data_IF_463632151674
#
_entry.id   IF_463632151674
#
_cell.length_a   1.000
_cell.length_b   1.000
_cell.length_c   1.000
_cell.angle_alpha   90.00
_cell.angle_beta   90.00
_cell.angle_gamma   90.00
#
_symmetry.space_group_name_H-M   'P 1'
#
loop_
_entity.id
_entity.type
_entity.pdbx_description
1 polymer ?
#
# COMPACT_ATOMS: atom_id res chain seq x y z
N UNK A 1 7.29 39.82 -16.69
CA UNK A 1 6.41 39.85 -17.62
C UNK A 1 7.70 39.71 -18.75
N UNK A 2 8.07 38.40 -19.03
CA UNK A 2 8.61 38.05 -20.24
C UNK A 2 8.50 36.85 -20.40
N UNK A 3 8.28 36.46 -21.20
CA UNK A 3 7.27 34.82 -21.85
C UNK A 3 6.75 34.88 -23.02
N UNK A 4 6.22 35.96 -23.56
CA UNK A 4 5.38 35.58 -24.81
C UNK A 4 6.04 35.97 -26.45
N UNK A 5 6.85 36.89 -25.84
CA UNK A 5 7.95 37.36 -27.17
C UNK A 5 8.66 36.22 -27.78
N UNK A 6 9.15 35.33 -27.21
CA UNK A 6 10.09 34.06 -27.34
C UNK A 6 9.32 32.88 -27.96
N UNK A 7 8.08 32.98 -27.91
CA UNK A 7 7.39 31.72 -28.42
C UNK A 7 6.94 32.10 -29.89
N UNK A 8 6.97 33.60 -29.94
CA UNK A 8 6.31 33.73 -31.63
C UNK A 8 6.91 33.47 -32.94
N UNK A 9 7.85 32.73 -32.69
CA UNK A 9 9.22 32.65 -33.71
C UNK A 9 9.53 30.97 -34.29
N UNK A 10 8.87 30.20 -32.89
CA UNK A 10 9.11 28.62 -33.03
C UNK A 10 8.29 27.97 -34.36
N UNK A 11 8.45 26.88 -33.82
CA UNK A 11 7.81 25.96 -34.91
C UNK A 11 6.78 25.21 -33.85
N UNK A 12 6.00 24.83 -34.38
CA UNK A 12 4.77 23.26 -33.41
C UNK A 12 5.84 22.90 -32.31
N UNK A 13 6.70 21.71 -33.09
CA UNK A 13 7.64 20.64 -32.25
C UNK A 13 8.67 21.46 -31.60
N UNK A 14 9.10 22.91 -31.26
CA UNK A 14 10.10 23.49 -30.99
C UNK A 14 9.39 23.92 -29.69
N UNK A 15 8.48 24.23 -30.02
CA UNK A 15 7.00 24.89 -29.00
C UNK A 15 6.73 24.08 -28.07
N UNK A 16 6.80 22.75 -28.41
CA UNK A 16 6.15 21.37 -27.67
C UNK A 16 7.56 21.16 -26.60
N UNK A 17 8.77 20.60 -27.41
CA UNK A 17 9.88 21.04 -27.26
C UNK A 17 10.30 22.12 -25.75
N UNK A 18 10.55 23.10 -26.02
CA UNK A 18 10.86 24.22 -25.32
C UNK A 18 9.89 23.90 -24.07
N UNK A 19 8.65 23.45 -24.22
CA UNK A 19 7.27 23.40 -22.91
C UNK A 19 7.67 22.55 -22.35
N UNK A 20 8.45 21.39 -22.46
CA UNK A 20 8.58 20.29 -22.21
C UNK A 20 9.81 20.56 -21.28
N UNK A 21 10.89 21.12 -21.71
CA UNK A 21 12.14 21.36 -21.26
C UNK A 21 12.01 22.49 -19.87
N UNK A 22 10.96 23.87 -20.13
CA UNK A 22 10.62 24.32 -18.97
C UNK A 22 9.32 23.54 -18.00
N UNK A 23 9.03 22.57 -18.33
CA UNK A 23 7.85 21.65 -17.08
C UNK A 23 8.64 20.97 -16.24
N UNK A 24 10.13 20.87 -17.00
CA UNK A 24 11.06 19.96 -16.40
C UNK A 24 10.46 18.74 -16.73
N UNK A 25 11.39 17.32 -17.06
CA UNK A 25 11.20 16.10 -16.95
C UNK A 25 10.22 16.29 -15.57
N UNK A 26 9.14 15.24 -15.56
CA UNK A 26 8.55 15.14 -14.39
C UNK A 26 9.45 14.69 -13.57
N UNK A 27 9.59 15.48 -12.33
CA UNK A 27 10.68 15.00 -11.18
C UNK A 27 9.76 14.16 -11.51
N UNK A 28 10.55 12.84 -11.32
CA UNK A 28 10.13 11.82 -10.29
C UNK A 28 10.32 12.15 -8.84
N UNK A 29 9.37 12.76 -8.20
CA UNK A 29 9.35 12.60 -7.49
C UNK A 29 10.19 11.85 -6.48
N UNK A 30 10.60 11.79 -6.04
CA UNK A 30 11.46 10.73 -5.11
C UNK A 30 10.41 10.65 -3.90
N UNK A 31 9.22 10.02 -4.37
CA UNK A 31 8.01 9.78 -3.63
C UNK A 31 8.69 8.59 -2.52
N UNK A 32 8.74 9.39 -1.50
CA UNK A 32 9.52 8.55 -0.23
C UNK A 32 8.09 7.71 -0.21
N UNK A 33 9.26 6.36 0.04
CA UNK A 33 8.62 4.92 -0.06
C UNK A 33 8.21 4.60 2.16
N UNK A 34 6.87 3.65 1.89
CA UNK A 34 6.90 3.03 3.36
C UNK A 34 7.54 1.64 3.01
N UNK A 35 8.31 1.49 3.71
CA UNK A 35 9.17 -0.33 2.99
C UNK A 35 8.03 -1.34 3.47
N UNK A 36 8.12 -2.49 2.45
CA UNK A 36 7.37 -3.48 2.47
C UNK A 36 8.21 -4.42 3.35
N UNK A 37 7.35 -5.25 3.96
CA UNK A 37 8.32 -6.95 4.21
C UNK A 37 9.11 -7.41 2.86
N UNK A 38 10.57 -8.07 3.10
CA UNK A 38 11.13 -8.18 2.21
C UNK A 38 11.15 -8.71 0.90
N UNK A 39 10.40 -9.78 1.24
CA UNK A 39 9.45 -10.66 -0.27
C UNK A 39 8.59 -10.00 -0.77
N UNK A 40 7.85 -9.41 -0.23
CA UNK A 40 6.67 -8.25 -0.83
C UNK A 40 7.81 -6.22 -1.52
N UNK A 41 8.69 -6.50 -1.03
CA UNK A 41 9.40 -5.08 -0.94
C UNK A 41 10.05 -5.90 -3.05
N UNK A 42 10.68 -6.87 -2.44
CA UNK A 42 11.22 -7.51 -4.22
C UNK A 42 10.24 -7.46 -5.20
N UNK A 43 9.03 -7.10 -5.34
CA UNK A 43 7.70 -7.41 -6.26
C UNK A 43 7.22 -6.17 -6.36
N UNK A 44 7.70 -4.53 -5.08
CA UNK A 44 7.16 -3.01 -5.71
C UNK A 44 8.15 -2.41 -6.07
N UNK A 45 7.86 -1.00 -6.90
CA UNK A 45 8.80 -0.26 -7.50
C UNK A 45 9.68 0.21 -5.61
N UNK A 46 10.79 0.26 -5.96
CA UNK A 46 11.75 0.77 -5.11
C UNK A 46 11.85 0.20 -3.36
N UNK A 47 10.61 -1.13 -3.22
CA UNK A 47 11.41 -2.22 -1.88
C UNK A 47 9.69 -1.60 -1.27
N UNK A 48 8.96 -0.76 -1.74
CA UNK A 48 8.14 -0.16 -1.01
C UNK A 48 6.33 0.00 -1.55
N UNK A 49 5.95 0.96 -0.29
CA UNK A 49 4.38 1.09 -0.73
C UNK A 49 4.90 2.74 -1.32
N UNK A 50 4.26 3.34 -2.27
CA UNK A 50 4.22 4.54 -2.65
C UNK A 50 3.80 5.38 -1.17
N UNK A 51 4.47 6.75 -0.80
CA UNK A 51 3.52 7.27 0.26
C UNK A 51 3.17 8.16 -0.31
N UNK A 52 1.96 9.28 -0.24
CA UNK A 52 0.97 10.33 -0.82
C UNK A 52 0.40 9.32 -1.65
N UNK A 53 0.33 8.42 -1.61
CA UNK A 53 -0.58 7.67 -2.84
C UNK A 53 -1.30 6.34 -2.29
N UNK A 54 -2.09 6.01 -3.27
CA UNK A 54 -3.03 4.54 -2.95
C UNK A 54 -2.72 3.32 -3.61
N UNK A 55 -2.15 2.86 -2.80
CA UNK A 55 -2.40 0.76 -3.17
C UNK A 55 -3.76 0.49 -2.71
N UNK A 56 -4.06 -0.48 -3.63
CA UNK A 56 -5.80 -1.50 -3.97
C UNK A 56 -4.59 -2.86 -3.42
N UNK A 57 -5.41 -3.59 -2.30
CA UNK A 57 -4.84 -5.03 -1.89
C UNK A 57 -5.99 -5.74 -2.12
N UNK A 58 -5.90 -7.19 -2.57
CA UNK A 58 -6.73 -8.02 -2.01
C UNK A 58 -7.35 -8.12 -0.68
N UNK A 59 -8.07 -8.45 -0.76
CA UNK A 59 -8.71 -9.23 0.83
C UNK A 59 -8.30 -10.30 0.91
N UNK A 60 -6.66 -10.25 1.53
CA UNK A 60 -5.84 -11.46 2.24
C UNK A 60 -5.15 -10.74 3.37
N UNK A 61 -6.08 -11.11 4.74
CA UNK A 61 -5.78 -10.64 6.10
C UNK A 61 -4.25 -10.93 6.79
N UNK A 62 -3.79 -11.75 6.23
CA UNK A 62 -2.52 -12.76 6.24
C UNK A 62 -1.48 -11.35 5.96
N UNK A 63 -1.80 -11.35 4.70
CA UNK A 63 -1.02 -10.12 3.78
C UNK A 63 -0.71 -8.98 4.60
N UNK A 64 -1.74 -8.43 5.26
CA UNK A 64 -2.26 -7.11 6.13
C UNK A 64 -1.73 -7.26 7.01
N UNK A 65 -1.70 -8.15 8.05
CA UNK A 65 -1.26 -8.18 9.09
C UNK A 65 0.42 -8.37 9.42
N UNK A 66 0.92 -8.73 7.81
CA UNK A 66 2.54 -8.65 8.10
C UNK A 66 3.31 -7.54 7.78
N UNK A 67 2.37 -6.14 6.80
CA UNK A 67 2.35 -4.99 6.65
C UNK A 67 2.07 -4.35 7.83
N UNK A 68 1.30 -4.33 8.15
CA UNK A 68 1.18 -3.69 9.92
C UNK A 68 2.63 -3.78 10.67
N UNK A 69 2.74 -5.50 10.71
CA UNK A 69 3.80 -5.76 12.08
C UNK A 69 5.11 -5.09 11.51
N UNK A 70 5.18 -5.54 10.04
CA UNK A 70 6.65 -4.44 9.66
C UNK A 70 6.94 -3.21 9.32
N UNK A 71 5.53 -2.57 9.35
CA UNK A 71 5.91 -1.24 9.72
C UNK A 71 5.45 -0.54 11.14
N UNK A 72 5.09 -1.38 12.44
CA UNK A 72 5.14 -0.99 13.39
C UNK A 72 6.40 -1.24 14.20
N UNK A 73 7.19 -2.22 13.68
CA UNK A 73 7.97 -3.08 13.94
C UNK A 73 9.56 -1.86 13.48
N UNK A 74 9.01 -1.13 12.19
CA UNK A 74 10.41 -0.18 12.23
C UNK A 74 9.76 0.98 13.07
N UNK A 75 8.94 1.33 13.86
CA UNK A 75 8.79 2.19 14.28
C UNK A 75 7.83 3.27 14.03
N UNK A 76 7.10 2.78 12.93
CA UNK A 76 5.57 3.50 11.95
C UNK A 76 4.59 3.40 12.77
N UNK A 77 3.42 4.06 12.76
CA UNK A 77 1.92 4.18 13.01
C UNK A 77 1.24 3.51 12.25
N UNK A 78 0.17 2.97 12.17
CA UNK A 78 -0.76 2.17 11.73
C UNK A 78 -2.12 2.03 11.81
N UNK A 79 -3.05 3.27 11.64
CA UNK A 79 -4.31 2.68 11.11
C UNK A 79 -5.14 2.14 10.65
N UNK A 80 -5.88 1.65 11.23
CA UNK A 80 -6.78 0.40 10.53
C UNK A 80 -8.23 0.61 10.40
N UNK A 81 -9.52 0.77 9.83
CA UNK A 81 -10.71 1.48 9.27
C UNK A 81 -11.54 0.48 8.96
N UNK A 82 -12.41 0.28 9.44
CA UNK A 82 -13.85 -0.60 9.16
C UNK A 82 -13.39 -1.96 9.21
N UNK A 83 -12.13 -2.94 9.59
CA UNK A 83 -12.34 -3.85 9.47
C UNK A 83 -12.13 -4.50 11.08
N UNK A 84 -13.49 -4.66 11.70
CA UNK A 84 -13.57 -5.21 13.19
C UNK A 84 -12.77 -6.95 13.18
N UNK A 85 -13.17 -7.45 11.86
CA UNK A 85 -12.92 -8.56 11.89
C UNK A 85 -10.99 -9.73 12.45
N UNK A 86 -9.97 -8.24 12.03
CA UNK A 86 -9.00 -8.48 11.26
C UNK A 86 -8.04 -8.76 12.83
N UNK A 87 -8.03 -10.39 12.82
CA UNK A 87 -6.98 -10.74 13.62
C UNK A 87 -5.38 -9.93 13.77
N UNK A 88 -5.14 -8.98 15.03
CA UNK A 88 -3.79 -8.73 15.14
C UNK A 88 -2.81 -9.30 16.06
N UNK A 89 -3.25 -10.67 16.28
CA UNK A 89 -2.01 -11.70 17.18
C UNK A 89 -0.75 -11.50 16.55
N UNK A 90 -0.99 -11.76 15.25
CA UNK A 90 0.34 -11.85 14.65
C UNK A 90 1.21 -10.34 14.33
N UNK A 91 0.60 -9.18 14.88
CA UNK A 91 1.41 -7.91 15.11
C UNK A 91 1.94 -7.95 16.89
N UNK A 92 0.60 -8.56 17.20
CA UNK A 92 1.82 -8.80 18.53
C UNK A 92 3.11 -10.21 18.70
N UNK A 93 3.45 -11.06 17.83
CA UNK A 93 4.19 -11.34 17.66
C UNK A 93 5.41 -10.39 16.61
N UNK A 94 5.13 -9.86 15.96
CA UNK A 94 6.41 -9.31 15.10
C UNK A 94 6.16 -8.06 14.68
N UNK A 95 5.48 -7.41 15.31
CA UNK A 95 5.21 -5.75 15.30
C UNK A 95 4.98 -5.32 16.83
N UNK A 96 4.51 -4.32 16.82
CA UNK A 96 3.94 -3.24 17.57
C UNK A 96 2.60 -3.50 18.05
N UNK A 97 1.93 -3.36 18.60
CA UNK A 97 0.72 -3.15 18.99
C UNK A 97 -0.01 -1.51 19.40
N UNK A 98 1.13 -1.24 20.42
CA UNK A 98 0.86 0.02 20.50
C UNK A 98 0.76 1.09 19.59
N UNK A 99 1.52 0.86 18.35
CA UNK A 99 1.58 1.95 17.45
C UNK A 99 0.57 1.72 16.34
N UNK A 100 -0.52 0.82 16.76
CA UNK A 100 -1.77 0.30 15.78
C UNK A 100 -3.02 1.32 16.03
N UNK A 101 -3.29 2.06 15.88
CA UNK A 101 -4.92 2.84 15.89
C UNK A 101 -5.75 1.73 14.70
N UNK A 102 -7.30 1.16 15.98
CA UNK A 102 -8.42 0.54 15.03
C UNK A 102 -9.49 1.21 15.31
N UNK A 103 -10.22 1.72 14.21
CA UNK A 103 -11.30 1.50 14.48
C UNK A 103 -12.37 1.12 13.75
N UNK A 104 -13.03 0.21 14.55
CA UNK A 104 -13.84 -1.26 13.93
C UNK A 104 -14.90 -0.86 13.02
N UNK A 105 -15.79 0.01 13.88
CA UNK A 105 -16.75 1.24 13.02
C UNK A 105 -16.37 2.12 12.73
N UNK A 106 -16.28 2.42 11.80
CA UNK A 106 -16.07 4.18 11.06
C UNK A 106 -17.32 4.91 11.64
N UNK A 107 -18.58 4.23 11.38
CA UNK A 107 -20.13 5.06 11.04
C UNK A 107 -20.00 5.14 9.59
N UNK A 108 -21.02 6.33 9.41
CA UNK A 108 -21.21 6.48 7.96
C UNK A 108 -20.18 7.06 7.07
N UNK A 109 -19.24 7.47 7.42
CA UNK A 109 -17.59 8.28 6.56
C UNK A 109 -16.11 7.60 7.28
N UNK A 110 -16.40 6.87 6.76
CA UNK A 110 -15.19 5.98 6.36
C UNK A 110 -13.91 6.75 6.08
N UNK A 111 -13.81 7.18 4.93
CA UNK A 111 -12.73 8.06 4.09
C UNK A 111 -13.06 9.31 4.88
N UNK A 112 -13.75 9.80 5.57
CA UNK A 112 -13.79 11.20 6.65
C UNK A 112 -12.83 10.50 7.61
N UNK A 113 -12.92 9.57 8.62
CA UNK A 113 -11.75 9.06 9.34
C UNK A 113 -10.59 8.96 8.59
N UNK A 114 -10.62 8.09 7.94
CA UNK A 114 -9.30 8.12 7.18
C UNK A 114 -8.35 8.96 6.44
N UNK A 115 -9.16 9.77 6.78
CA UNK A 115 -8.94 11.81 5.83
C UNK A 115 -8.00 11.96 7.57
N UNK A 116 -8.54 11.95 8.49
CA UNK A 116 -8.07 12.48 10.03
C UNK A 116 -6.55 11.38 9.66
N UNK A 117 -7.11 10.37 10.11
CA UNK A 117 -5.59 9.59 10.38
C UNK A 117 -3.88 9.55 9.63
N UNK A 118 -4.68 9.96 7.97
CA UNK A 118 -3.19 10.15 6.84
C UNK A 118 -2.54 11.79 7.56
N UNK A 119 -2.91 11.97 8.00
CA UNK A 119 -2.35 13.57 8.81
C UNK A 119 -1.08 13.35 9.50
N UNK A 120 -1.29 11.88 10.28
CA UNK A 120 -0.60 11.84 11.51
C UNK A 120 0.08 10.68 11.01
N UNK A 121 -0.38 9.70 11.09
CA UNK A 121 0.17 8.02 10.40
C UNK A 121 1.34 8.05 9.30
N UNK A 122 1.96 7.00 9.12
CA UNK A 122 2.44 6.63 8.15
C UNK A 122 1.88 5.36 7.13
N UNK A 123 1.16 4.39 7.64
CA UNK A 123 -0.48 3.88 6.89
C UNK A 123 -1.59 3.64 7.58
N UNK A 124 -2.20 3.99 6.67
CA UNK A 124 -3.57 3.81 7.25
C UNK A 124 -3.79 2.47 5.99
N UNK A 125 -5.36 1.71 6.77
CA UNK A 125 -5.42 0.74 5.95
C UNK A 125 -7.27 0.56 5.83
N UNK A 126 -7.63 0.67 4.81
CA UNK A 126 -9.22 0.99 4.86
C UNK A 126 -9.73 -0.30 4.22
N UNK A 127 -10.61 -0.94 4.99
CA UNK A 127 -11.32 -1.93 4.51
C UNK A 127 -12.72 -0.98 4.01
N UNK A 128 -13.12 -1.72 2.63
CA UNK A 128 -14.90 -1.21 2.00
C UNK A 128 -14.89 -2.56 1.29
N UNK A 129 -16.08 -2.50 1.18
CA UNK A 129 -16.60 -3.29 -0.39
C UNK A 129 -17.20 -2.16 -1.30
N UNK A 130 -17.12 -2.66 -3.15
CA UNK A 130 -17.90 -1.79 -3.82
C UNK A 130 -16.70 -1.25 -4.66
N UNK A 131 -17.31 -0.34 -5.54
CA UNK A 131 -16.59 1.01 -5.84
C UNK A 131 -16.25 1.80 -5.15
N UNK A 132 -14.91 2.90 -4.87
CA UNK A 132 -14.97 4.03 -3.95
C UNK A 132 -15.55 5.19 -5.60
N UNK A 133 -16.49 5.78 -5.22
CA UNK A 133 -16.32 7.26 -5.55
C UNK A 133 -15.47 8.05 -5.76
N UNK A 134 -15.22 8.43 -7.10
CA UNK A 134 -13.88 9.15 -6.97
C UNK A 134 -14.24 10.75 -6.19
N UNK A 135 -15.65 11.05 -6.71
CA UNK A 135 -16.45 12.49 -6.09
C UNK A 135 -15.77 12.51 -4.33
N UNK A 136 -16.14 11.28 -3.60
CA UNK A 136 -16.69 11.21 -2.37
C UNK A 136 -14.48 10.78 -1.75
N UNK A 137 -14.24 10.53 -2.58
CA UNK A 137 -12.85 10.16 -2.50
C UNK A 137 -11.58 11.33 -2.35
N UNK A 138 -12.05 12.34 -3.26
CA UNK A 138 -11.31 13.70 -3.36
C UNK A 138 -11.02 14.34 -1.90
N UNK A 139 -11.41 14.35 -1.11
CA UNK A 139 -11.31 14.94 0.68
C UNK A 139 -10.17 14.45 1.19
N UNK A 140 -9.97 13.09 1.26
CA UNK A 140 -8.86 12.33 1.57
C UNK A 140 -7.47 12.33 0.42
N UNK A 141 -8.03 12.01 -0.78
CA UNK A 141 -6.94 12.44 -1.67
C UNK A 141 -5.95 13.73 -1.50
N UNK A 142 -6.66 14.48 -1.72
CA UNK A 142 -6.22 16.06 -1.03
C UNK A 142 -5.25 15.87 0.04
N UNK A 143 -5.70 15.57 1.21
CA UNK A 143 -5.04 15.23 2.56
C UNK A 143 -4.25 14.00 1.93
N UNK A 144 -4.25 13.16 1.79
CA UNK A 144 -2.90 12.39 1.22
C UNK A 144 -1.74 12.74 0.56
N UNK A 145 -2.17 13.57 -0.41
CA UNK A 145 -0.93 14.41 -1.03
C UNK A 145 -0.05 15.05 -0.14
N UNK A 146 -0.65 15.60 0.82
CA UNK A 146 0.05 17.12 1.46
C UNK A 146 0.47 16.25 2.49
N UNK A 147 0.46 15.24 2.84
CA UNK A 147 1.03 14.27 4.07
C UNK A 147 2.27 13.32 3.57
N UNK A 148 2.30 12.00 4.55
CA UNK A 148 3.25 11.78 4.49
C UNK A 148 2.80 10.29 4.38
N UNK A 149 1.69 9.96 4.72
CA UNK A 149 1.29 8.86 4.46
C UNK A 149 1.24 7.91 3.58
N UNK A 150 1.39 6.37 3.26
CA UNK A 150 1.01 5.51 2.86
C UNK A 150 -0.62 5.09 3.15
N UNK A 151 -1.74 4.88 1.28
CA UNK A 151 -2.96 4.32 1.74
C UNK A 151 -3.22 3.40 1.02
N UNK A 152 -3.89 2.28 2.02
CA UNK A 152 -4.47 1.11 1.71
C UNK A 152 -5.50 1.07 1.57
N UNK A 153 -6.18 0.32 0.50
CA UNK A 153 -7.34 0.38 0.77
C UNK A 153 -7.62 -1.35 0.50
N UNK A 154 -8.53 -1.93 1.23
CA UNK A 154 -8.61 -3.48 0.86
C UNK A 154 -10.25 -3.99 0.52
N UNK A 155 -10.69 -4.92 -0.65
CA UNK A 155 -12.01 -5.26 -1.03
C UNK A 155 -12.31 -4.04 -1.53
N UNK A 156 -11.73 -3.27 -2.24
CA UNK A 156 -12.62 -1.94 -3.18
C UNK A 156 -11.56 -1.72 -4.40
N UNK A 157 -12.10 -1.69 -5.30
CA UNK A 157 -11.96 -0.82 -6.51
C UNK A 157 -11.26 0.54 -6.99
N UNK A 158 -9.88 1.04 -7.08
CA UNK A 158 -9.72 2.38 -7.47
C UNK A 158 -9.62 2.17 -9.06
N UNK A 159 -10.24 3.68 -9.20
CA UNK A 159 -10.22 4.39 -10.26
C UNK A 159 -8.66 3.76 -10.98
N UNK A 160 -7.28 4.76 -10.40
CA UNK A 160 -6.14 4.74 -10.97
C UNK A 160 -5.08 4.47 -9.66
N UNK A 161 -5.22 3.45 -9.01
CA UNK A 161 -4.12 2.89 -7.75
C UNK A 161 -2.42 3.39 -8.34
N UNK A 162 -1.35 3.67 -7.36
CA UNK A 162 -0.38 3.97 -7.40
C UNK A 162 0.25 2.10 -8.04
N UNK A 163 -0.24 1.26 -7.33
CA UNK A 163 -0.31 -0.51 -7.40
C UNK A 163 -1.40 -1.02 -7.16
N UNK A 164 -1.66 -2.18 -7.61
CA UNK A 164 -2.38 -3.09 -7.39
C UNK A 164 -2.17 -4.31 -7.19
N UNK A 165 -1.82 -4.86 -5.43
CA UNK A 165 -1.46 -6.10 -4.92
C UNK A 165 -2.58 -7.34 -4.87
N UNK A 166 -2.56 -8.19 -5.85
CA UNK A 166 -3.18 -9.41 -5.54
C UNK A 166 -2.29 -10.58 -4.59
N UNK A 167 -3.34 -10.86 -4.09
CA UNK A 167 -2.60 -11.66 -2.95
C UNK A 167 -3.60 -13.23 -2.38
N UNK A 168 -3.04 -14.22 -2.56
CA UNK A 168 -4.37 -15.39 -2.31
C UNK A 168 -2.94 -16.36 -1.56
N UNK A 169 -3.74 -16.86 -0.73
CA UNK A 169 -3.11 -18.12 -0.03
C UNK A 169 -2.95 -19.36 -0.50
N UNK A 170 -1.61 -19.96 -1.04
CA UNK A 170 -1.62 -20.94 -1.47
C UNK A 170 -1.33 -22.32 -0.74
N UNK A 171 -0.57 -22.01 0.03
CA UNK A 171 -0.25 -23.13 0.94
C UNK A 171 -0.57 -22.84 2.60
N UNK A 172 -1.01 -23.68 3.71
CA UNK A 172 -0.68 -23.86 5.15
C UNK A 172 0.20 -24.90 5.60
N UNK A 173 1.22 -24.17 6.06
CA UNK A 173 2.03 -25.14 6.64
C UNK A 173 1.80 -25.72 8.16
N UNK A 174 2.55 -26.76 8.51
CA UNK A 174 2.30 -27.23 10.07
C UNK A 174 1.60 -28.00 9.82
N UNK A 175 0.37 -28.19 9.39
CA UNK A 175 -0.86 -29.09 9.20
C UNK A 175 -0.62 -30.41 8.34
N UNK A 176 -1.08 -31.54 9.29
CA UNK A 176 -0.46 -32.83 8.46
C UNK A 176 -2.29 -34.13 8.46
N UNK A 177 -1.92 -35.33 8.14
CA UNK A 177 -3.16 -35.64 8.05
C UNK A 177 -3.15 -35.66 9.41
N UNK A 178 -4.56 -35.71 10.25
CA UNK A 178 -5.26 -35.66 11.45
C UNK A 178 -4.97 -35.05 12.67
N UNK A 179 -3.94 -33.92 12.32
CA UNK A 179 -3.09 -33.78 12.87
C UNK A 179 -2.14 -32.30 13.18
N UNK A 180 -1.86 -31.62 13.85
CA UNK A 180 -0.70 -30.17 13.74
C UNK A 180 -1.42 -29.00 13.78
N UNK A 181 -0.77 -27.85 13.82
CA UNK A 181 -1.00 -26.57 13.79
C UNK A 181 -0.38 -25.91 12.65
N UNK A 182 -1.15 -25.34 12.38
CA UNK A 182 -1.01 -23.43 11.46
C UNK A 182 0.24 -22.92 12.01
N UNK A 183 1.19 -23.29 11.19
CA UNK A 183 2.54 -22.73 11.82
C UNK A 183 3.31 -21.65 10.90
N UNK A 184 2.02 -21.25 9.65
CA UNK A 184 2.91 -20.68 8.51
C UNK A 184 1.76 -20.28 7.49
N UNK A 185 2.06 -19.85 6.53
CA UNK A 185 1.26 -19.48 5.48
C UNK A 185 2.35 -19.50 4.18
N UNK A 186 2.16 -19.63 2.92
CA UNK A 186 2.34 -19.22 1.99
C UNK A 186 1.65 -18.59 1.07
N UNK A 187 1.82 -17.11 0.72
CA UNK A 187 1.09 -16.32 -0.21
C UNK A 187 1.43 -16.11 -1.53
N UNK A 188 0.95 -16.72 -3.00
CA UNK A 188 1.25 -15.94 -4.14
C UNK A 188 0.76 -14.64 -4.27
N UNK A 189 2.04 -13.81 -4.74
CA UNK A 189 1.58 -12.17 -4.63
C UNK A 189 2.19 -11.96 -5.68
N UNK A 190 0.75 -11.21 -6.55
CA UNK A 190 1.11 -10.31 -7.72
C UNK A 190 0.82 -9.05 -7.93
N UNK A 191 1.84 -8.24 -7.95
CA UNK A 191 1.68 -6.50 -8.23
C UNK A 191 1.97 -5.94 -9.72
N UNK A 192 1.23 -5.36 -9.34
CA UNK A 192 0.55 -4.34 -10.90
C UNK A 192 0.70 -3.14 -10.51
N UNK A 193 2.09 -2.46 -10.75
CA UNK A 193 2.00 -1.09 -10.51
C UNK A 193 2.25 -0.07 -11.53
N UNK A 194 2.18 1.63 -11.45
CA UNK A 194 1.97 2.49 -12.16
C UNK A 194 3.00 2.60 -13.20
N UNK A 195 3.36 2.30 -14.15
CA UNK A 195 4.50 2.35 -15.11
C UNK A 195 6.02 1.41 -15.21
N UNK A 196 5.63 0.23 -14.12
CA UNK A 196 6.26 -0.97 -14.32
C UNK A 196 5.49 -2.28 -14.61
N UNK A 197 6.74 -3.02 -15.04
CA UNK A 197 5.94 -4.37 -15.50
C UNK A 197 5.34 -5.16 -14.32
N UNK A 198 4.65 -5.89 -14.13
CA UNK A 198 3.77 -6.77 -13.47
C UNK A 198 4.67 -7.18 -12.92
N UNK A 199 5.14 -7.97 -11.52
CA UNK A 199 5.55 -8.55 -10.93
C UNK A 199 4.77 -10.10 -10.04
N UNK A 200 5.31 -10.86 -10.03
CA UNK A 200 4.84 -11.99 -9.27
C UNK A 200 5.64 -12.79 -8.41
N UNK A 201 5.07 -13.64 -6.97
CA UNK A 201 6.33 -13.77 -6.06
C UNK A 201 5.31 -15.02 -5.52
N UNK A 202 6.14 -15.41 -4.21
CA UNK A 202 5.56 -16.18 -2.98
C UNK A 202 6.00 -15.60 -1.93
N UNK A 203 5.33 -15.02 -0.96
CA UNK A 203 5.77 -14.84 0.41
C UNK A 203 5.43 -15.73 1.76
N UNK A 204 6.22 -15.89 2.64
CA UNK A 204 5.62 -16.70 3.55
C UNK A 204 5.87 -16.00 5.06
N UNK A 205 4.49 -15.63 5.46
CA UNK A 205 3.89 -15.43 6.61
C UNK A 205 3.76 -16.22 7.61
N UNK A 206 4.52 -15.88 9.20
CA UNK A 206 4.71 -16.81 10.07
C UNK A 206 6.10 -17.47 10.31
N UNK A 207 6.06 -19.08 11.25
CA UNK A 207 7.50 -19.30 11.34
C UNK A 207 8.09 -20.08 9.83
N UNK A 208 9.38 -19.89 9.32
CA UNK A 208 9.61 -20.78 8.78
C UNK A 208 10.21 -22.24 9.09
N UNK A 209 9.97 -23.38 8.35
CA UNK A 209 10.54 -24.32 8.31
C UNK A 209 11.63 -24.44 8.31
N UNK A 210 12.38 -24.44 9.12
CA UNK A 210 14.25 -24.76 9.97
C UNK A 210 14.08 -26.14 9.58
N UNK A 211 14.96 -26.35 8.03
CA UNK A 211 15.39 -27.77 8.04
C UNK A 211 16.18 -27.76 9.07
N UNK A 212 15.63 -28.79 10.04
CA UNK A 212 16.91 -29.66 10.99
C UNK A 212 17.12 -30.83 9.92
N UNK A 213 18.61 -30.90 9.65
CA UNK A 213 19.93 -31.77 9.15
C UNK A 213 19.55 -33.20 10.35
N UNK A 214 19.01 -33.68 9.90
CA UNK A 214 19.03 -35.57 10.26
C UNK A 214 20.29 -36.04 10.29
#
# INVERSE_FOLDING_TARGET
>A
MVGDEELAGLSRGERIELLRSRMGAPKLSTTSILQAPPELGQLLPQGGLARQAVTEIADCPALIVELISHTTAAGGHVGVVGWPELSLAGVSEQGNLDRVIVVPDPGVDPLGVAAVLVEGLDLVIVRSTGQLSPVRARPLLAKLRGGSAALVFVGVQIASPAARIGATVSTFRGIGPGRGRIQGLDIHVHVAAKGHRPMQGTMTVGRRAELRAV
#
